data_IF_339751263717
#
_entry.id   IF_339751263717
#
_cell.length_a   1.000
_cell.length_b   1.000
_cell.length_c   1.000
_cell.angle_alpha   90.00
_cell.angle_beta   90.00
_cell.angle_gamma   90.00
#
_symmetry.space_group_name_H-M   'P 1'
#
loop_
_entity.id
_entity.type
_entity.pdbx_description
1 polymer ?
#
# COMPACT_ATOMS: atom_id res chain seq x y z
N UNK A 1 -13.44 17.35 -9.68
CA UNK A 1 -14.09 18.13 -7.82
C UNK A 1 -13.87 17.36 -6.77
N UNK A 2 -13.48 17.10 -6.30
CA UNK A 2 -13.64 16.17 -4.98
C UNK A 2 -14.11 17.32 -3.78
N UNK A 3 -15.31 17.01 -3.26
CA UNK A 3 -16.06 17.62 -1.90
C UNK A 3 -15.58 16.88 -1.31
N UNK A 4 -14.59 17.79 -0.51
CA UNK A 4 -14.13 17.21 1.28
C UNK A 4 -15.87 17.54 1.76
N UNK A 5 -16.32 16.35 2.00
CA UNK A 5 -17.85 16.57 2.84
C UNK A 5 -17.60 16.33 4.30
N UNK A 6 -17.82 17.28 5.28
CA UNK A 6 -17.97 17.13 6.56
C UNK A 6 -19.12 16.08 6.80
N UNK A 7 -18.24 14.99 7.78
CA UNK A 7 -19.87 13.88 7.90
C UNK A 7 -20.76 14.15 8.50
N UNK A 8 -20.66 14.97 9.67
CA UNK A 8 -21.97 15.78 9.80
C UNK A 8 -23.12 15.83 8.44
N UNK A 9 -22.54 16.77 7.61
CA UNK A 9 -23.58 17.26 6.34
C UNK A 9 -24.17 15.72 5.82
N UNK A 10 -23.34 14.67 5.74
CA UNK A 10 -23.91 13.61 5.21
C UNK A 10 -25.26 13.30 5.77
N UNK A 11 -25.54 13.52 7.40
CA UNK A 11 -26.34 13.10 8.26
C UNK A 11 -28.07 13.59 7.54
N UNK A 12 -27.51 15.30 6.94
CA UNK A 12 -28.57 15.83 6.85
C UNK A 12 -29.05 15.79 5.55
N UNK A 13 -28.40 15.05 4.46
CA UNK A 13 -28.33 15.40 3.05
C UNK A 13 -29.90 13.64 2.93
N UNK A 14 -29.99 13.90 1.58
CA UNK A 14 -30.90 12.85 1.19
C UNK A 14 -30.33 11.58 0.29
N UNK A 15 -29.86 10.78 1.22
CA UNK A 15 -28.75 9.37 1.04
C UNK A 15 -29.38 9.28 -0.73
N UNK A 16 -30.46 8.79 -0.92
CA UNK A 16 -31.06 8.50 -2.13
C UNK A 16 -29.96 8.83 -3.40
N UNK A 17 -29.25 10.05 -3.46
CA UNK A 17 -28.62 10.29 -4.41
C UNK A 17 -27.22 10.66 -4.27
N UNK A 18 -26.89 9.89 -3.09
CA UNK A 18 -25.13 10.43 -2.60
C UNK A 18 -24.63 8.51 -3.06
N UNK A 19 -23.51 9.20 -2.95
CA UNK A 19 -22.59 7.61 -3.49
C UNK A 19 -20.64 8.31 -2.79
N UNK A 20 -20.51 7.49 -2.12
CA UNK A 20 -19.22 7.43 -1.16
C UNK A 20 -18.31 6.96 -2.03
N UNK A 21 -17.82 7.42 -3.18
CA UNK A 21 -16.05 6.66 -4.13
C UNK A 21 -14.82 6.52 -3.10
N UNK A 22 -14.92 6.73 -1.85
CA UNK A 22 -13.49 6.79 -1.27
C UNK A 22 -13.82 7.59 0.27
N UNK A 23 -13.14 6.85 1.12
CA UNK A 23 -13.88 7.43 2.83
C UNK A 23 -11.91 7.24 3.28
N UNK A 24 -11.71 8.30 3.54
CA UNK A 24 -10.19 8.35 4.55
C UNK A 24 -10.30 8.94 6.27
N UNK A 25 -10.06 7.80 6.69
CA UNK A 25 -10.07 7.65 8.45
C UNK A 25 -8.50 8.63 8.49
N UNK A 26 -8.29 9.58 9.36
CA UNK A 26 -7.53 10.82 9.40
C UNK A 26 -7.19 11.10 10.59
N UNK A 27 -6.48 11.77 11.38
CA UNK A 27 -6.08 12.26 12.91
C UNK A 27 -6.60 14.15 12.38
N UNK A 28 -7.54 14.95 13.43
CA UNK A 28 -7.79 16.11 12.90
C UNK A 28 -6.05 17.04 13.29
N UNK A 29 -6.33 17.55 11.83
CA UNK A 29 -5.33 19.03 11.80
C UNK A 29 -6.32 19.76 13.11
N UNK A 30 -5.00 20.51 14.24
CA UNK A 30 -5.63 21.41 14.57
C UNK A 30 -5.63 22.80 14.34
N UNK A 31 -6.95 23.17 13.90
CA UNK A 31 -7.40 24.35 13.17
C UNK A 31 -8.55 24.99 12.31
N UNK A 32 -9.38 23.72 11.98
CA UNK A 32 -10.63 24.03 11.66
C UNK A 32 -11.82 23.64 12.40
N UNK A 33 -12.16 25.18 12.06
CA UNK A 33 -13.48 25.11 13.03
C UNK A 33 -15.02 24.11 12.86
N UNK A 34 -14.75 22.87 13.45
CA UNK A 34 -15.16 22.05 13.25
C UNK A 34 -15.93 21.05 14.58
N UNK A 35 -17.23 20.88 14.32
CA UNK A 35 -17.99 19.65 15.22
C UNK A 35 -17.67 18.61 15.22
N UNK A 36 -16.49 18.02 16.78
CA UNK A 36 -16.39 16.69 16.97
C UNK A 36 -17.34 15.93 16.79
N UNK A 37 -17.51 14.80 15.84
CA UNK A 37 -18.43 13.67 16.00
C UNK A 37 -18.26 12.68 17.24
N UNK A 38 -19.33 12.35 18.35
CA UNK A 38 -19.14 11.21 19.09
C UNK A 38 -18.55 9.78 18.93
N UNK A 39 -17.86 8.85 19.83
CA UNK A 39 -17.53 7.77 19.15
C UNK A 39 -18.41 7.06 18.34
N UNK A 40 -19.58 7.02 19.84
CA UNK A 40 -20.94 6.17 19.32
C UNK A 40 -21.60 6.79 18.29
N UNK A 41 -21.89 8.03 17.87
CA UNK A 41 -22.10 8.23 16.24
C UNK A 41 -21.55 7.86 14.96
N UNK A 42 -20.24 7.96 15.24
CA UNK A 42 -19.54 7.39 14.53
C UNK A 42 -19.44 5.81 14.25
N UNK A 43 -19.62 4.84 15.15
CA UNK A 43 -19.76 4.17 15.09
C UNK A 43 -21.30 3.43 14.87
N UNK A 44 -21.71 4.02 15.03
CA UNK A 44 -23.68 3.01 15.06
C UNK A 44 -24.38 4.41 14.24
N UNK A 45 -23.83 5.10 13.53
CA UNK A 45 -24.80 6.08 12.45
C UNK A 45 -23.81 6.01 11.13
N UNK A 46 -22.59 6.35 10.96
CA UNK A 46 -22.12 7.02 10.65
C UNK A 46 -21.74 5.90 9.71
N UNK A 47 -20.74 5.09 10.01
CA UNK A 47 -20.01 3.72 9.59
C UNK A 47 -21.30 3.02 8.69
N UNK A 48 -22.32 2.69 9.71
CA UNK A 48 -23.29 1.84 8.34
C UNK A 48 -24.27 2.77 6.91
N UNK A 49 -24.28 4.18 7.40
CA UNK A 49 -24.35 4.74 6.50
C UNK A 49 -23.49 4.62 5.11
N UNK A 50 -22.28 4.98 5.39
CA UNK A 50 -20.86 5.11 4.60
C UNK A 50 -20.52 3.77 4.19
N UNK A 51 -20.79 2.25 4.58
CA UNK A 51 -20.72 1.10 4.60
C UNK A 51 -22.02 1.58 3.17
N UNK A 52 -23.42 1.63 3.28
CA UNK A 52 -24.24 1.25 2.39
C UNK A 52 -24.25 2.11 1.22
N UNK A 53 -23.72 3.09 1.22
CA UNK A 53 -23.42 4.20 0.08
C UNK A 53 -21.81 4.04 -1.14
N UNK A 54 -21.46 2.96 -0.38
CA UNK A 54 -20.62 2.56 -0.97
C UNK A 54 -20.46 2.08 -2.40
N UNK A 55 -19.55 1.81 -3.37
CA UNK A 55 -19.99 1.61 -4.94
C UNK A 55 -18.77 0.10 -4.39
N UNK A 56 -18.98 -0.41 -5.12
CA UNK A 56 -18.02 -1.99 -5.33
C UNK A 56 -17.28 -1.77 -7.01
N UNK A 57 -16.31 -1.74 -7.40
CA UNK A 57 -15.32 -1.36 -6.11
C UNK A 57 -14.98 -0.39 -5.48
N UNK A 58 -14.75 -0.14 -4.11
CA UNK A 58 -14.46 1.58 -3.21
C UNK A 58 -12.69 1.43 -2.87
N UNK A 59 -12.45 2.88 -2.55
CA UNK A 59 -11.35 2.83 -1.98
C UNK A 59 -11.33 3.48 -0.97
N UNK A 60 -10.75 3.16 0.41
CA UNK A 60 -10.21 3.72 1.48
C UNK A 60 -9.22 3.76 2.23
N UNK A 61 -8.87 4.58 2.81
CA UNK A 61 -7.44 5.22 3.40
C UNK A 61 -7.79 5.15 5.03
N UNK A 62 -7.34 4.30 5.45
CA UNK A 62 -6.97 4.76 7.21
C UNK A 62 -5.13 4.99 7.54
N UNK A 63 -5.50 6.16 8.47
CA UNK A 63 -4.34 6.95 8.36
C UNK A 63 -3.55 6.73 9.80
N UNK A 64 -2.73 7.19 10.36
CA UNK A 64 -2.13 6.89 11.74
C UNK A 64 -2.83 7.04 12.85
N UNK A 65 -3.33 6.93 14.06
CA UNK A 65 -3.31 6.98 14.76
C UNK A 65 -5.05 6.24 15.33
N UNK A 66 -6.10 5.89 14.11
CA UNK A 66 -7.30 5.50 14.15
C UNK A 66 -7.76 4.32 14.52
N UNK A 67 -7.47 3.92 15.54
CA UNK A 67 -7.24 2.49 16.08
C UNK A 67 -9.01 2.76 16.34
N UNK A 68 -9.83 3.21 16.75
CA UNK A 68 -11.29 3.41 17.25
C UNK A 68 -12.02 2.88 15.75
N UNK A 69 -11.52 2.84 14.41
CA UNK A 69 -12.04 2.76 13.28
C UNK A 69 -12.18 1.37 13.16
N UNK A 70 -10.83 0.72 13.37
CA UNK A 70 -10.21 -0.82 13.04
C UNK A 70 -11.32 -2.13 12.74
N UNK A 71 -12.19 -1.89 14.06
CA UNK A 71 -13.01 -3.25 13.91
C UNK A 71 -14.39 -3.20 12.91
N UNK A 72 -15.01 -1.50 12.47
CA UNK A 72 -15.41 -1.71 11.35
C UNK A 72 -15.03 -1.78 10.00
N UNK A 73 -13.46 -1.19 9.97
CA UNK A 73 -13.13 -1.23 8.93
C UNK A 73 -13.19 -2.44 8.23
N UNK A 74 -13.08 -3.96 9.19
CA UNK A 74 -12.96 -4.99 8.71
C UNK A 74 -14.46 -5.41 7.55
N UNK A 75 -15.23 -4.90 8.07
CA UNK A 75 -17.00 -5.44 7.71
C UNK A 75 -16.88 -4.64 6.02
N UNK A 76 -16.10 -3.91 5.60
CA UNK A 76 -16.52 -3.09 4.42
C UNK A 76 -15.58 -3.93 3.42
N UNK A 77 -16.54 -4.81 3.25
CA UNK A 77 -16.19 -6.06 1.76
C UNK A 77 -15.77 -5.49 0.44
N UNK A 78 -16.50 -4.01 0.16
CA UNK A 78 -16.37 -3.36 -1.59
C UNK A 78 -15.51 -3.14 -1.41
N UNK A 79 -14.38 -2.79 -0.31
CA UNK A 79 -13.00 -2.07 -0.03
C UNK A 79 -12.01 -2.99 -0.85
N UNK A 80 -11.95 -2.60 -2.23
CA UNK A 80 -10.69 -3.26 -3.38
C UNK A 80 -9.24 -2.88 -3.01
N UNK A 81 -9.51 -1.12 -2.84
CA UNK A 81 -8.76 -0.67 -2.89
C UNK A 81 -8.55 0.16 -1.49
N UNK A 82 -7.31 -0.27 -0.95
CA UNK A 82 -6.97 0.02 0.50
C UNK A 82 -5.35 0.89 0.52
N UNK A 83 -5.37 1.55 1.27
CA UNK A 83 -4.30 2.64 2.01
C UNK A 83 -4.16 2.24 3.51
N UNK A 84 -3.37 1.75 3.74
CA UNK A 84 -3.36 1.31 5.13
C UNK A 84 -1.79 1.92 6.05
N UNK A 85 -2.03 3.06 6.97
CA UNK A 85 -1.17 3.19 7.45
C UNK A 85 -0.30 2.50 8.85
N UNK A 86 0.65 2.06 9.10
CA UNK A 86 1.11 1.74 10.56
C UNK A 86 0.89 2.64 11.30
N UNK A 87 0.28 1.96 12.57
CA UNK A 87 0.62 2.33 14.05
C UNK A 87 0.51 1.99 14.83
N UNK A 88 1.29 0.20 14.74
CA UNK A 88 1.45 -1.08 16.19
C UNK A 88 0.99 -2.01 15.74
N UNK A 89 0.99 -2.97 16.44
CA UNK A 89 0.73 -4.24 16.32
C UNK A 89 -0.44 -4.84 16.16
N UNK A 90 -1.38 -3.68 16.06
CA UNK A 90 -2.55 -3.98 15.94
C UNK A 90 -3.38 -4.30 14.42
N UNK A 91 -2.40 -3.14 13.54
CA UNK A 91 -2.05 -2.99 12.55
C UNK A 91 -2.09 -4.50 11.36
N UNK A 92 -1.11 -5.31 12.10
CA UNK A 92 -0.76 -6.50 11.43
C UNK A 92 -2.29 -7.84 11.46
N UNK A 93 -2.91 -7.51 12.67
CA UNK A 93 -3.40 -8.50 13.08
C UNK A 93 -4.91 -8.09 12.19
N UNK A 94 -5.07 -6.89 11.96
CA UNK A 94 -6.17 -6.13 11.12
C UNK A 94 -6.01 -6.19 9.92
N UNK A 95 -4.88 -6.11 9.15
CA UNK A 95 -4.41 -6.28 7.77
C UNK A 95 -4.27 -7.89 7.02
N UNK A 96 -4.21 -8.44 8.33
CA UNK A 96 -4.12 -10.09 8.10
C UNK A 96 -5.52 -10.68 7.80
N UNK A 97 -6.27 -10.03 9.19
CA UNK A 97 -7.86 -10.49 8.77
C UNK A 97 -8.64 -9.47 7.42
N UNK A 98 -8.48 -8.50 7.21
CA UNK A 98 -8.70 -7.65 6.42
C UNK A 98 -8.51 -8.60 4.96
N UNK A 99 -7.25 -8.58 4.56
CA UNK A 99 -6.50 -9.64 3.21
C UNK A 99 -7.24 -11.20 3.59
N UNK A 100 -7.70 -11.84 4.35
CA UNK A 100 -8.18 -13.32 4.40
C UNK A 100 -9.87 -12.73 4.42
N UNK A 101 -10.80 -12.22 4.73
CA UNK A 101 -12.08 -12.13 4.73
C UNK A 101 -12.49 -10.92 3.77
N UNK A 102 -11.83 -10.75 2.98
CA UNK A 102 -12.28 -9.47 1.95
C UNK A 102 -11.15 -9.39 0.52
N UNK A 103 -10.99 -9.53 -0.17
CA UNK A 103 -10.16 -9.51 -1.51
C UNK A 103 -9.78 -8.36 -2.09
N UNK A 104 -8.89 -7.49 -1.21
CA UNK A 104 -8.15 -6.13 -1.64
C UNK A 104 -7.40 -6.35 -2.84
N UNK A 105 -7.34 -5.71 -3.78
CA UNK A 105 -6.78 -5.65 -5.41
C UNK A 105 -5.39 -4.90 -5.32
N UNK A 106 -6.10 -3.60 -4.91
CA UNK A 106 -5.22 -2.55 -4.84
C UNK A 106 -4.52 -1.82 -3.20
N UNK A 107 -3.74 -2.42 -2.55
CA UNK A 107 -3.05 -2.20 -1.13
C UNK A 107 -1.57 -1.32 -1.51
N UNK A 108 -1.31 -0.30 -0.34
CA UNK A 108 -0.80 0.56 -0.06
C UNK A 108 -0.30 0.51 0.81
N UNK A 109 0.83 0.40 1.29
CA UNK A 109 1.17 0.42 2.86
C UNK A 109 2.34 1.44 3.33
N UNK A 110 1.63 2.53 3.95
CA UNK A 110 2.19 3.68 4.58
C UNK A 110 3.21 3.77 5.85
N UNK A 111 4.32 3.72 6.53
CA UNK A 111 4.84 4.32 7.72
C UNK A 111 5.75 3.04 7.43
N UNK A 112 6.44 3.30 9.55
CA UNK A 112 7.15 2.26 9.36
C UNK A 112 7.21 0.71 9.78
N UNK A 113 6.14 -0.35 8.94
CA UNK A 113 5.56 -1.22 8.95
C UNK A 113 6.94 -2.65 9.24
N UNK A 114 6.63 -3.49 10.16
CA UNK A 114 7.47 -4.07 10.58
C UNK A 114 7.98 -4.96 9.72
N UNK A 115 9.30 -6.00 9.57
CA UNK A 115 9.31 -6.99 8.44
C UNK A 115 8.65 -8.34 8.82
N UNK A 116 7.84 -8.24 9.59
CA UNK A 116 6.61 -9.39 9.36
C UNK A 116 5.63 -9.63 8.88
N UNK A 117 5.22 -8.16 8.43
CA UNK A 117 3.85 -7.90 7.52
C UNK A 117 3.99 -8.48 6.41
N UNK A 118 5.74 -9.17 5.67
CA UNK A 118 5.91 -9.62 4.07
C UNK A 118 5.24 -10.99 4.34
N UNK A 119 5.04 -11.74 5.71
CA UNK A 119 4.69 -12.97 6.27
C UNK A 119 3.05 -13.09 5.16
N UNK A 120 2.41 -11.67 5.56
CA UNK A 120 1.11 -11.65 5.05
C UNK A 120 0.75 -11.27 3.57
N UNK A 121 1.71 -10.74 3.13
CA UNK A 121 1.68 -9.96 1.91
C UNK A 121 2.42 -11.20 0.76
N UNK A 122 3.04 -11.92 1.18
CA UNK A 122 3.89 -13.02 0.08
C UNK A 122 2.78 -14.01 -0.70
N UNK A 123 1.92 -14.74 0.47
CA UNK A 123 0.80 -15.65 0.56
C UNK A 123 -0.25 -14.88 -0.73
N UNK A 124 -0.37 -13.98 -0.16
CA UNK A 124 -1.38 -12.82 -1.12
C UNK A 124 -1.03 -12.35 -2.61
N UNK A 125 0.52 -11.88 -2.65
CA UNK A 125 1.26 -12.01 -3.92
C UNK A 125 0.98 -13.03 -4.97
N UNK A 126 1.51 -14.53 -4.31
CA UNK A 126 1.48 -15.85 -5.00
C UNK A 126 0.38 -16.00 -5.46
N UNK A 127 -1.06 -16.21 -4.61
CA UNK A 127 -1.96 -16.58 -4.78
C UNK A 127 -2.96 -15.73 -5.85
N UNK A 128 -2.40 -14.55 -6.35
CA UNK A 128 -2.79 -13.56 -7.39
C UNK A 128 -3.96 -12.90 -6.81
N UNK A 129 -4.08 -12.58 -5.35
CA UNK A 129 -5.02 -11.82 -4.75
C UNK A 129 -5.04 -10.17 -4.89
N UNK A 130 -3.71 -10.08 -4.96
CA UNK A 130 -2.99 -8.34 -4.90
C UNK A 130 -3.10 -8.23 -6.81
N UNK A 131 -3.35 -7.22 -7.29
CA UNK A 131 -3.10 -6.84 -8.40
C UNK A 131 -1.95 -5.48 -8.42
N UNK A 132 -2.02 -4.77 -7.50
CA UNK A 132 -1.09 -3.31 -7.14
C UNK A 132 -1.11 -3.51 -5.78
N UNK A 133 0.63 -3.24 -5.73
CA UNK A 133 0.84 -3.37 -4.39
C UNK A 133 1.88 -2.07 -4.16
N UNK A 134 1.80 -1.61 -3.54
CA UNK A 134 2.79 -0.69 -2.74
C UNK A 134 3.65 -0.50 -0.99
N UNK A 135 4.66 -1.27 -1.39
CA UNK A 135 5.22 -1.60 0.24
C UNK A 135 6.74 -0.63 0.17
N UNK A 136 7.37 0.09 0.98
CA UNK A 136 8.16 0.82 1.05
C UNK A 136 8.90 0.18 2.27
N UNK A 137 10.09 -0.63 2.59
CA UNK A 137 10.50 -0.77 3.80
C UNK A 137 11.61 -1.57 4.09
N UNK A 138 11.94 -2.33 4.97
CA UNK A 138 12.91 -3.39 4.60
C UNK A 138 12.68 -4.58 3.97
N UNK A 139 12.83 -5.21 2.73
CA UNK A 139 11.94 -6.24 2.06
C UNK A 139 13.13 -7.67 2.17
N UNK A 140 12.87 -8.81 2.02
CA UNK A 140 13.04 -9.84 2.15
C UNK A 140 13.66 -10.62 0.23
N UNK A 141 14.35 -11.48 0.24
CA UNK A 141 14.58 -12.35 -1.36
C UNK A 141 13.61 -12.78 -1.49
N UNK A 142 12.35 -13.40 -0.85
CA UNK A 142 11.58 -14.45 -0.58
C UNK A 142 10.41 -13.27 -1.45
N UNK A 143 10.09 -11.71 -1.06
CA UNK A 143 8.65 -10.77 -0.99
C UNK A 143 9.13 -10.56 -2.54
N UNK A 144 10.54 -10.38 -2.79
CA UNK A 144 10.88 -9.69 -4.23
C UNK A 144 10.87 -11.01 -5.45
N UNK A 145 11.29 -12.23 -5.09
CA UNK A 145 10.78 -13.36 -5.85
C UNK A 145 9.62 -13.61 -6.07
N UNK A 146 8.81 -13.53 -4.61
CA UNK A 146 7.35 -13.37 -4.90
C UNK A 146 6.17 -12.15 -6.13
N UNK A 147 7.01 -11.24 -6.07
CA UNK A 147 6.61 -10.01 -6.70
C UNK A 147 6.70 -9.98 -8.05
N UNK A 148 8.12 -10.25 -8.18
CA UNK A 148 8.47 -11.13 -10.09
C UNK A 148 7.84 -11.77 -10.46
N UNK A 149 7.77 -13.05 -9.43
CA UNK A 149 6.84 -14.34 -10.07
C UNK A 149 5.46 -14.03 -10.45
N UNK A 150 5.01 -13.00 -9.69
CA UNK A 150 3.33 -12.38 -9.73
C UNK A 150 3.52 -11.77 -10.65
N UNK A 151 4.46 -11.11 -11.11
CA UNK A 151 3.86 -9.81 -12.00
C UNK A 151 4.08 -11.00 -13.73
N UNK A 152 5.37 -11.56 -14.08
CA UNK A 152 5.52 -12.49 -14.81
C UNK A 152 4.33 -13.72 -15.37
N UNK A 153 3.67 -13.79 -13.80
CA UNK A 153 2.76 -14.53 -14.15
C UNK A 153 1.29 -14.19 -14.75
N UNK A 154 1.68 -12.67 -14.71
CA UNK A 154 0.50 -11.80 -14.98
C UNK A 154 0.71 -10.79 -16.42
N UNK A 155 2.22 -11.45 -16.67
CA UNK A 155 2.32 -10.98 -17.92
C UNK A 155 2.48 -9.39 -17.71
N UNK A 156 2.67 -8.86 -16.47
CA UNK A 156 3.20 -7.00 -16.41
C UNK A 156 1.75 -6.54 -15.87
N UNK A 157 0.87 -7.28 -16.06
CA UNK A 157 -0.79 -6.66 -15.52
C UNK A 157 -1.10 -6.37 -14.09
N UNK A 158 0.03 -6.97 -12.98
CA UNK A 158 0.43 -6.36 -11.95
C UNK A 158 1.04 -5.48 -11.70
N UNK A 159 1.14 -4.43 -10.71
CA UNK A 159 2.22 -3.42 -10.69
C UNK A 159 2.56 -3.28 -9.21
N UNK A 160 3.65 -3.48 -8.98
CA UNK A 160 4.16 -3.17 -7.84
C UNK A 160 5.00 -2.27 -7.48
N UNK A 161 5.22 -1.70 -6.73
CA UNK A 161 5.59 -1.21 -5.96
C UNK A 161 6.51 -1.29 -4.93
N UNK A 162 7.73 -2.06 -4.98
CA UNK A 162 8.79 -2.47 -3.57
C UNK A 162 9.75 -1.03 -3.72
N UNK A 163 10.43 -0.82 -2.21
CA UNK A 163 11.05 0.09 -1.87
C UNK A 163 11.96 0.20 0.04
N UNK A 164 13.27 0.67 -0.14
CA UNK A 164 13.49 0.61 1.45
C UNK A 164 14.41 0.91 1.33
N UNK A 165 15.36 0.50 2.46
CA UNK A 165 16.68 0.57 2.78
C UNK A 165 17.62 -0.98 2.75
N UNK A 166 18.31 -0.94 2.00
CA UNK A 166 18.95 -2.40 1.43
C UNK A 166 20.70 -2.62 1.54
N UNK A 167 21.06 -3.74 1.79
CA UNK A 167 21.87 -4.04 1.47
C UNK A 167 22.62 -4.16 -0.27
N UNK A 168 23.78 -3.57 -0.36
CA UNK A 168 24.57 -3.56 -1.52
C UNK A 168 24.10 -5.22 -2.55
N UNK A 169 24.52 -6.33 -2.17
CA UNK A 169 24.67 -7.87 -2.03
C UNK A 169 23.10 -7.78 -2.62
N UNK A 170 21.80 -7.35 -1.84
CA UNK A 170 20.98 -7.61 -1.80
C UNK A 170 20.22 -7.07 -3.48
N UNK A 171 20.93 -5.96 -3.11
CA UNK A 171 20.51 -4.50 -4.69
C UNK A 171 21.16 -5.60 -5.79
N UNK A 172 22.30 -6.38 -5.98
CA UNK A 172 22.96 -6.78 -7.02
C UNK A 172 21.72 -7.99 -7.39
N UNK A 173 21.59 -8.72 -6.55
CA UNK A 173 20.80 -10.06 -6.67
C UNK A 173 19.22 -9.58 -7.08
N UNK A 174 18.76 -8.66 -6.63
CA UNK A 174 17.47 -8.48 -7.47
C UNK A 174 17.79 -8.00 -8.88
N UNK A 175 18.85 -7.22 -9.33
CA UNK A 175 19.23 -7.42 -10.53
C UNK A 175 19.53 -8.95 -11.56
N UNK A 176 20.35 -9.55 -10.48
CA UNK A 176 20.27 -10.92 -11.18
C UNK A 176 18.84 -11.39 -11.71
N UNK A 177 17.94 -11.57 -10.41
CA UNK A 177 17.00 -12.03 -10.70
C UNK A 177 15.79 -11.33 -11.91
N UNK A 178 16.36 -10.03 -12.21
CA UNK A 178 15.58 -8.97 -12.97
C UNK A 178 16.00 -9.98 -14.46
N UNK A 179 17.43 -9.97 -14.71
CA UNK A 179 17.96 -10.59 -16.15
C UNK A 179 17.50 -12.17 -15.87
N UNK A 180 16.92 -12.70 -15.23
CA UNK A 180 16.63 -14.43 -15.60
C UNK A 180 15.05 -14.10 -16.23
N UNK A 181 14.55 -12.98 -15.99
CA UNK A 181 12.94 -12.62 -16.13
C UNK A 181 13.23 -12.09 -17.49
N UNK A 182 14.00 -11.81 -18.33
CA UNK A 182 13.57 -10.66 -19.65
C UNK A 182 13.38 -9.34 -19.19
N UNK A 183 13.59 -9.23 -18.22
CA UNK A 183 12.60 -7.95 -17.83
C UNK A 183 14.36 -6.43 -18.06
N UNK A 184 14.17 -5.38 -19.05
CA UNK A 184 14.96 -4.96 -19.39
C UNK A 184 14.84 -3.43 -19.23
N UNK A 185 14.47 -2.41 -18.61
CA UNK A 185 15.43 -1.59 -18.80
C UNK A 185 15.82 -1.12 -17.06
N UNK A 186 16.71 -0.38 -17.37
CA UNK A 186 17.58 0.15 -16.09
C UNK A 186 17.09 1.95 -16.75
N UNK A 187 16.43 2.75 -15.38
CA UNK A 187 17.06 4.32 -15.44
C UNK A 187 17.39 4.52 -14.57
N UNK A 188 18.46 4.52 -14.82
CA UNK A 188 19.60 5.55 -13.71
C UNK A 188 19.58 6.84 -14.15
N UNK A 189 18.96 7.73 -13.73
CA UNK A 189 18.53 9.29 -13.79
C UNK A 189 19.23 9.41 -12.68
N UNK A 190 20.18 9.89 -12.43
CA UNK A 190 21.09 10.35 -11.17
C UNK A 190 21.62 11.75 -10.78
N UNK A 191 19.77 12.64 -10.89
CA UNK A 191 19.81 13.83 -10.45
C UNK A 191 20.22 13.68 -9.02
N UNK A 192 20.90 14.05 -8.39
CA UNK A 192 21.32 14.37 -7.51
C UNK A 192 21.57 13.54 -6.24
N UNK A 193 21.44 12.55 -6.15
CA UNK A 193 21.82 11.43 -4.25
C UNK A 193 22.67 10.00 -4.72
N UNK A 194 23.51 10.50 -4.52
CA UNK A 194 24.64 8.95 -5.07
C UNK A 194 23.78 7.47 -4.15
N UNK A 195 23.17 7.77 -2.89
CA UNK A 195 22.96 6.61 -2.42
C UNK A 195 21.25 5.63 -2.72
N UNK A 196 20.89 6.53 -4.00
CA UNK A 196 19.41 6.11 -4.10
C UNK A 196 19.78 5.76 -5.57
N UNK A 197 19.31 4.12 -5.81
CA UNK A 197 18.89 2.95 -6.74
C UNK A 197 17.96 2.95 -7.04
N UNK A 198 17.48 3.47 -7.92
CA UNK A 198 16.00 3.36 -8.75
C UNK A 198 15.88 2.25 -9.75
N UNK A 199 15.20 1.04 -9.43
CA UNK A 199 15.14 0.14 -11.00
C UNK A 199 13.47 -0.25 -11.43
N UNK A 200 13.23 0.33 -12.31
CA UNK A 200 11.87 0.24 -13.05
C UNK A 200 12.16 -0.65 -14.26
N UNK A 201 11.17 -1.73 -13.68
CA UNK A 201 11.21 -2.71 -14.60
C UNK A 201 10.17 -2.54 -15.27
N UNK A 202 10.44 -2.84 -16.94
CA UNK A 202 9.14 -2.13 -18.40
C UNK A 202 8.92 -3.71 -18.80
N UNK A 203 7.60 -3.42 -19.17
CA UNK A 203 7.29 -4.89 -20.81
C UNK A 203 6.27 -4.29 -21.34
N UNK A 204 6.15 -3.29 -22.21
CA UNK A 204 5.77 -2.86 -22.82
C UNK A 204 5.10 -0.94 -22.41
N UNK A 205 3.85 -0.85 -22.40
CA UNK A 205 3.26 0.24 -21.53
C UNK A 205 3.13 -0.64 -19.78
N UNK A 206 3.78 -1.53 -19.10
CA UNK A 206 3.58 -2.55 -17.88
C UNK A 206 4.89 -1.67 -16.96
N UNK A 207 4.65 -1.58 -15.72
CA UNK A 207 5.88 -1.16 -15.29
C UNK A 207 6.02 -1.93 -14.05
N UNK A 208 6.85 -2.48 -13.38
CA UNK A 208 7.40 -2.62 -12.05
C UNK A 208 8.93 -1.67 -11.27
N UNK A 209 7.99 -1.11 -10.24
CA UNK A 209 8.68 -0.33 -9.89
C UNK A 209 9.90 -0.72 -8.53
N UNK A 210 10.93 -0.53 -8.41
CA UNK A 210 11.87 -1.21 -7.14
C UNK A 210 12.54 0.10 -7.01
N UNK A 211 12.03 0.81 -6.08
CA UNK A 211 13.27 1.74 -5.33
C UNK A 211 14.39 1.51 -4.27
N UNK A 212 15.64 1.27 -4.20
CA UNK A 212 16.74 1.08 -2.91
C UNK A 212 17.34 1.97 -2.59
N UNK A 213 17.81 1.89 -1.30
CA UNK A 213 18.46 2.95 -0.85
C UNK A 213 19.53 2.04 -0.60
N UNK A 214 20.84 2.30 -1.04
CA UNK A 214 22.22 1.74 -0.38
C UNK A 214 22.37 2.41 1.00
N UNK A 215 22.73 1.76 2.38
CA UNK A 215 22.89 1.88 3.56
C UNK A 215 24.19 2.15 3.72
N UNK A 216 24.52 3.93 3.33
CA UNK A 216 26.10 4.07 3.72
C UNK A 216 26.53 3.41 5.02
N UNK A 217 25.71 3.01 6.39
CA UNK A 217 27.07 2.51 6.96
C UNK A 217 27.86 1.03 6.97
N UNK A 218 27.70 0.24 5.91
CA UNK A 218 28.13 -0.54 5.57
C UNK A 218 28.54 -0.84 3.86
N UNK A 219 29.56 -0.14 4.11
CA UNK A 219 30.48 0.25 2.04
C UNK A 219 31.59 -0.74 2.10
N UNK A 220 30.73 -1.86 1.97
CA UNK A 220 31.92 -2.93 1.42
C UNK A 220 31.68 -3.38 -0.05
N UNK A 221 32.45 -2.99 -0.43
CA UNK A 221 33.05 -3.67 -2.49
C UNK A 221 32.72 -2.10 -2.95
N UNK A 222 33.01 -0.98 -3.40
CA UNK A 222 33.22 -0.74 -4.61
C UNK A 222 33.51 -2.23 -6.12
N UNK A 223 32.74 -2.42 -6.00
CA UNK A 223 32.89 -3.21 -7.31
C UNK A 223 33.65 -2.61 -8.92
N UNK A 224 34.84 -2.96 -9.28
CA UNK A 224 34.61 -3.13 -10.38
C UNK A 224 33.88 -3.22 -11.94
N UNK A 225 34.37 -1.87 -12.31
CA UNK A 225 34.10 -1.79 -14.27
C UNK A 225 34.15 -3.04 -14.61
N UNK A 226 33.62 -3.88 -15.45
CA UNK A 226 33.70 -4.51 -16.42
C UNK A 226 33.12 -3.83 -18.16
#
# INVERSE_FOLDING_TARGET
>A
MLAWLDLSDLLIKDLRYVQISSIAFQPFEEGENTTPISKDDLIQKLIPIVCSLMPDPSFLSVGKETHLVLKPFLSLSKTKNLNFSYFGELSLKVLSKKLKTNPVKDLVLDGNWPDQVQDILIPRLLSGSLSKLRFTSTISINYVEAAFTKWKDTEGVAEFELGGRQSHDFCHYVLECSRRCEIYQYLQDPLQNKDQKEMLFVKGDRKLKCSFFEDPANPRFSLLTL
#
